data_IF_178451029364
#
_entry.id   IF_178451029364
#
_cell.length_a   1.000
_cell.length_b   1.000
_cell.length_c   1.000
_cell.angle_alpha   90.00
_cell.angle_beta   90.00
_cell.angle_gamma   90.00
#
_symmetry.space_group_name_H-M   'P 1'
#
loop_
_entity.id
_entity.type
_entity.pdbx_description
1 polymer ?
#
# COMPACT_ATOMS: atom_id res chain seq x y z
N UNK A 1 -6.57 16.89 6.08
CA UNK A 1 -7.27 16.27 5.65
C UNK A 1 -6.25 15.64 4.60
N UNK A 2 -6.46 14.27 4.53
CA UNK A 2 -5.54 13.40 3.27
C UNK A 2 -6.27 13.76 1.56
N UNK A 3 -4.66 14.18 1.13
CA UNK A 3 -5.19 14.62 -0.42
C UNK A 3 -5.37 13.96 -1.43
N UNK A 4 -5.09 12.27 -1.39
CA UNK A 4 -4.88 10.93 -2.28
C UNK A 4 -5.91 9.89 -1.17
N UNK A 5 -6.32 9.04 -2.39
CA UNK A 5 -6.96 7.47 -1.93
C UNK A 5 -5.58 6.95 -2.12
N UNK A 6 -6.42 5.80 -1.28
CA UNK A 6 -5.20 4.72 -0.77
C UNK A 6 -6.02 3.13 -1.13
N UNK A 7 -4.94 2.27 -2.12
CA UNK A 7 -6.04 1.26 -2.04
C UNK A 7 -4.62 0.32 -2.30
N UNK A 8 -4.69 -0.59 -1.30
CA UNK A 8 -4.34 -2.11 -0.73
C UNK A 8 -4.13 -3.25 -2.00
N UNK A 9 -3.09 -3.40 -2.47
CA UNK A 9 -3.39 -4.56 -3.62
C UNK A 9 -2.16 -5.26 -3.25
N UNK A 10 -2.63 -6.98 -3.96
CA UNK A 10 -1.73 -8.10 -3.03
C UNK A 10 -2.39 -9.19 -3.30
N UNK A 11 -1.90 -10.37 -2.69
CA UNK A 11 -2.86 -12.21 -3.09
C UNK A 11 -3.64 -12.33 -1.86
N UNK A 12 -4.10 -12.90 -2.62
CA UNK A 12 -5.33 -13.43 -1.68
C UNK A 12 -6.17 -12.36 -0.50
N UNK A 13 -6.41 -12.68 0.88
CA UNK A 13 -7.39 -11.95 1.62
C UNK A 13 -6.22 -10.92 2.29
N UNK A 14 -5.09 -11.34 2.07
CA UNK A 14 -3.96 -10.02 2.58
C UNK A 14 -4.75 -8.33 2.57
N UNK A 15 -4.80 -7.82 1.27
CA UNK A 15 -5.26 -6.66 1.24
C UNK A 15 -6.10 -6.21 2.05
N UNK A 16 -7.67 -7.44 1.82
CA UNK A 16 -8.59 -7.31 2.56
C UNK A 16 -8.21 -7.00 4.46
N UNK A 17 -7.58 -8.29 4.83
CA UNK A 17 -7.11 -8.07 6.14
C UNK A 17 -6.07 -6.78 6.72
N UNK A 18 -5.40 -6.70 5.89
CA UNK A 18 -4.36 -5.12 5.85
C UNK A 18 -5.82 -4.00 5.87
N UNK A 19 -6.78 -4.05 5.02
CA UNK A 19 -7.32 -2.87 5.19
C UNK A 19 -8.00 -2.57 6.58
N UNK A 20 -8.66 -3.94 7.11
CA UNK A 20 -9.40 -4.32 8.29
C UNK A 20 -8.80 -3.80 9.38
N UNK A 21 -7.06 -4.40 9.14
CA UNK A 21 -6.36 -4.37 10.78
C UNK A 21 -6.18 -2.56 10.82
N UNK A 22 -5.83 -1.95 9.53
CA UNK A 22 -5.69 -0.67 9.83
C UNK A 22 -7.05 0.10 10.34
N UNK A 23 -8.08 0.25 9.85
CA UNK A 23 -9.04 0.85 10.46
C UNK A 23 -9.27 0.47 11.67
N UNK A 24 -9.14 -1.22 12.71
CA UNK A 24 -9.14 -1.40 13.86
C UNK A 24 -8.67 -0.40 14.33
N UNK A 25 -7.26 0.10 13.86
CA UNK A 25 -6.16 1.10 14.86
C UNK A 25 -6.72 2.51 14.51
N UNK A 26 -7.01 2.82 13.54
CA UNK A 26 -7.01 4.17 13.14
C UNK A 26 -8.63 4.85 13.44
N UNK A 27 -9.32 3.55 13.53
CA UNK A 27 -10.81 3.77 13.20
C UNK A 27 -11.23 3.82 11.66
N UNK A 28 -12.62 3.99 11.17
CA UNK A 28 -13.10 4.23 9.58
C UNK A 28 -11.87 5.56 8.90
N UNK A 29 -11.67 4.81 7.96
CA UNK A 29 -10.76 5.32 6.52
C UNK A 29 -11.34 5.49 5.97
N UNK A 30 -11.64 6.82 5.09
CA UNK A 30 -12.43 7.33 4.05
C UNK A 30 -11.25 7.21 2.90
N UNK A 31 -12.13 6.64 1.76
CA UNK A 31 -11.30 6.40 0.23
C UNK A 31 -10.20 5.36 0.68
N UNK A 32 -10.28 3.96 1.41
CA UNK A 32 -9.32 3.06 1.42
C UNK A 32 -10.11 1.88 1.37
N UNK A 33 -9.20 1.36 -0.15
CA UNK A 33 -9.87 0.25 -0.26
C UNK A 33 -8.82 -1.02 -0.72
N UNK A 34 -9.57 -2.17 -0.50
CA UNK A 34 -8.43 -3.57 -1.19
C UNK A 34 -8.84 -4.29 -2.44
N UNK A 35 -7.78 -4.68 -2.96
CA UNK A 35 -7.93 -5.65 -4.23
C UNK A 35 -7.16 -6.86 -4.00
N UNK A 36 -7.57 -7.83 -3.90
CA UNK A 36 -6.59 -9.07 -3.75
C UNK A 36 -6.72 -9.87 -5.45
N UNK A 37 -5.50 -10.77 -5.52
CA UNK A 37 -5.34 -11.38 -6.24
C UNK A 37 -5.89 -12.53 -6.04
N UNK A 38 -7.14 -13.33 -6.61
CA UNK A 38 -7.19 -14.75 -6.50
C UNK A 38 -6.45 -15.81 -6.87
N UNK A 39 -6.92 -16.96 -6.16
CA UNK A 39 -5.93 -18.08 -6.95
C UNK A 39 -5.76 -18.58 -8.30
N UNK A 40 -7.05 -18.41 -8.98
CA UNK A 40 -7.29 -18.83 -10.00
C UNK A 40 -7.51 -17.35 -11.32
N UNK A 41 -7.21 -16.05 -10.69
CA UNK A 41 -7.71 -14.64 -11.18
C UNK A 41 -6.38 -14.92 -12.31
N UNK A 42 -6.79 -14.10 -13.57
CA UNK A 42 -5.97 -13.66 -14.82
C UNK A 42 -5.04 -12.47 -14.21
N UNK A 43 -3.80 -12.34 -14.76
CA UNK A 43 -4.03 -10.88 -14.54
C UNK A 43 -4.20 -9.87 -15.11
N UNK A 44 -4.98 -10.07 -16.25
CA UNK A 44 -6.00 -9.20 -16.89
C UNK A 44 -7.10 -8.55 -16.25
N UNK A 45 -7.54 -10.05 -15.71
CA UNK A 45 -8.37 -9.54 -15.42
C UNK A 45 -8.84 -8.84 -13.91
N UNK A 46 -7.42 -9.02 -13.27
CA UNK A 46 -6.99 -8.38 -11.96
C UNK A 46 -6.80 -6.88 -12.25
N UNK A 47 -6.18 -6.47 -13.44
CA UNK A 47 -5.74 -5.25 -14.11
C UNK A 47 -7.25 -4.24 -14.37
N UNK A 48 -8.54 -5.32 -14.64
CA UNK A 48 -9.26 -4.09 -14.57
C UNK A 48 -10.02 -4.08 -13.46
N UNK A 49 -10.08 -4.83 -12.74
CA UNK A 49 -10.48 -4.65 -10.90
C UNK A 49 -9.45 -3.43 -9.91
N UNK A 50 -8.36 -3.56 -10.30
CA UNK A 50 -7.22 -2.31 -9.66
C UNK A 50 -7.82 -1.18 -10.67
N UNK A 51 -7.84 -1.12 -12.12
CA UNK A 51 -8.09 0.49 -12.18
C UNK A 51 -9.45 0.63 -12.49
N UNK A 52 -10.88 0.33 -12.02
CA UNK A 52 -12.20 -0.15 -11.47
C UNK A 52 -11.84 0.90 -10.25
N UNK A 53 -10.89 -0.03 -8.88
CA UNK A 53 -10.68 0.79 -7.37
C UNK A 53 -10.18 2.01 -7.59
N UNK A 54 -8.88 2.31 -8.68
CA UNK A 54 -7.90 3.56 -8.67
C UNK A 54 -9.23 4.71 -9.49
N UNK A 55 -9.96 4.21 -9.96
CA UNK A 55 -10.48 5.29 -10.37
C UNK A 55 -10.26 5.67 -11.92
N UNK A 56 -11.07 7.06 -12.24
CA UNK A 56 -10.48 7.80 -13.51
C UNK A 56 -10.71 9.01 -13.34
N UNK A 57 -11.05 9.36 -11.93
CA UNK A 57 -10.88 10.97 -11.57
C UNK A 57 -9.48 11.42 -11.43
N UNK A 58 -8.90 12.71 -11.18
CA UNK A 58 -7.77 13.54 -11.16
C UNK A 58 -7.10 13.17 -10.05
N UNK A 59 -7.93 13.06 -8.72
CA UNK A 59 -7.31 12.41 -7.50
C UNK A 59 -5.88 11.39 -7.51
N UNK A 60 -4.78 12.11 -6.89
CA UNK A 60 -3.45 11.10 -6.34
C UNK A 60 -4.31 9.27 -6.03
N UNK A 61 -3.20 8.67 -6.13
CA UNK A 61 -3.48 7.37 -5.73
C UNK A 61 -2.43 6.63 -4.67
N UNK A 62 -2.48 6.43 -4.03
CA UNK A 62 -1.18 5.81 -3.50
C UNK A 62 -1.60 3.87 -3.50
N UNK A 63 -0.91 3.47 -3.92
CA UNK A 63 -1.18 1.91 -4.30
C UNK A 63 -0.09 0.96 -3.37
N UNK A 64 -0.83 0.48 -2.24
CA UNK A 64 0.51 -0.14 -1.38
C UNK A 64 0.50 -2.01 -1.72
N UNK A 65 1.70 -2.39 -2.29
CA UNK A 65 1.40 -3.80 -2.65
C UNK A 65 2.04 -4.48 -1.93
N UNK A 66 1.73 -5.69 -1.52
CA UNK A 66 2.46 -6.94 -0.84
C UNK A 66 3.87 -7.03 -0.95
N UNK A 67 3.99 -7.53 -2.08
CA UNK A 67 5.07 -7.97 -2.43
C UNK A 67 5.89 -7.48 -3.67
N UNK A 68 6.77 -6.94 -3.85
CA UNK A 68 7.65 -6.61 -5.01
C UNK A 68 7.78 -7.87 -5.67
N UNK A 69 7.25 -7.24 -7.17
CA UNK A 69 7.35 -8.43 -8.65
C UNK A 69 6.49 -9.59 -9.09
N UNK A 70 5.35 -9.51 -7.97
CA UNK A 70 4.18 -10.38 -8.34
C UNK A 70 3.16 -9.27 -9.45
N UNK A 71 1.90 -10.48 -9.52
CA UNK A 71 1.06 -9.88 -10.23
C UNK A 71 0.55 -8.53 -9.69
N UNK A 72 0.39 -8.66 -8.60
CA UNK A 72 -0.41 -6.92 -8.06
C UNK A 72 0.14 -5.80 -8.53
N UNK A 73 1.93 -6.25 -7.92
CA UNK A 73 2.61 -5.09 -8.20
C UNK A 73 3.16 -4.71 -9.69
N UNK A 74 3.04 -5.96 -10.62
CA UNK A 74 3.25 -5.66 -12.24
C UNK A 74 2.47 -4.61 -12.85
N UNK A 75 0.83 -5.02 -12.18
CA UNK A 75 0.07 -4.06 -12.48
C UNK A 75 0.12 -3.45 -12.42
N UNK A 76 -0.24 -2.89 -11.26
CA UNK A 76 0.21 -1.62 -10.21
C UNK A 76 1.32 -0.65 -10.93
N UNK A 77 1.98 -1.12 -11.25
CA UNK A 77 3.53 -0.21 -11.35
C UNK A 77 3.33 -0.02 -12.97
N UNK A 78 2.57 -0.80 -13.72
CA UNK A 78 2.36 -0.55 -15.16
C UNK A 78 1.56 0.77 -14.98
N UNK A 79 0.04 0.85 -14.32
CA UNK A 79 -1.13 1.92 -14.58
C UNK A 79 -0.07 3.54 -14.30
N UNK A 80 0.56 3.08 -12.88
CA UNK A 80 2.03 4.03 -12.34
C UNK A 80 2.43 4.91 -13.69
N UNK A 81 3.71 3.87 -14.52
CA UNK A 81 4.02 4.47 -15.55
C UNK A 81 3.33 4.97 -16.52
N UNK A 82 1.91 4.90 -16.54
CA UNK A 82 0.89 6.09 -17.44
C UNK A 82 0.40 6.48 -16.87
N UNK A 83 -0.08 7.24 -15.69
CA UNK A 83 -0.68 7.83 -14.97
C UNK A 83 0.69 8.40 -13.90
N UNK A 84 0.82 9.74 -14.02
CA UNK A 84 1.61 10.09 -12.63
C UNK A 84 0.96 10.54 -11.31
N UNK A 85 -0.44 10.97 -11.61
CA UNK A 85 -1.36 10.68 -10.31
C UNK A 85 -1.04 9.25 -9.41
N UNK A 86 -0.56 8.25 -9.72
CA UNK A 86 -0.71 6.47 -9.35
C UNK A 86 0.83 6.54 -9.08
N UNK A 87 1.00 6.32 -7.05
CA UNK A 87 1.92 5.84 -6.78
C UNK A 87 2.30 4.82 -5.95
N UNK A 88 3.01 3.64 -6.58
CA UNK A 88 3.30 2.29 -6.30
C UNK A 88 4.36 2.36 -5.35
N UNK A 89 4.36 1.57 -3.82
CA UNK A 89 5.28 1.03 -2.78
C UNK A 89 4.76 -0.38 -2.87
N UNK A 90 5.91 -1.29 -3.15
CA UNK A 90 6.03 -2.14 -3.01
C UNK A 90 6.61 -2.86 -1.08
N UNK A 91 6.27 -3.95 -0.81
CA UNK A 91 6.86 -4.67 0.27
C UNK A 91 5.66 -4.01 1.23
N UNK A 92 4.25 -3.62 1.41
CA UNK A 92 3.76 -2.87 2.58
C UNK A 92 3.90 -3.76 3.54
N UNK A 93 3.54 -2.93 5.39
CA UNK A 93 3.38 -3.49 6.13
C UNK A 93 2.52 -2.61 6.66
N UNK A 94 1.79 -3.29 7.92
CA UNK A 94 0.73 -2.38 8.82
C UNK A 94 1.65 -1.45 9.20
N UNK A 95 2.39 -0.63 9.33
CA UNK A 95 2.96 0.31 10.13
C UNK A 95 3.00 1.43 9.23
N UNK A 96 3.46 0.78 7.86
CA UNK A 96 3.17 1.81 6.29
C UNK A 96 2.09 2.28 6.32
N UNK A 97 1.14 0.79 6.27
CA UNK A 97 -0.59 1.38 5.90
C UNK A 97 -0.78 2.29 7.13
N UNK A 98 -0.79 2.32 8.23
CA UNK A 98 -1.09 3.15 9.63
C UNK A 98 -0.75 4.66 8.61
N UNK A 99 0.70 4.58 8.69
CA UNK A 99 1.64 6.07 8.44
C UNK A 99 0.31 6.88 7.75
N UNK A 100 -0.07 5.92 6.47
CA UNK A 100 -0.37 6.50 5.41
C UNK A 100 -1.80 6.63 5.27
N UNK A 101 -2.69 6.23 6.35
CA UNK A 101 -3.94 6.00 6.86
C UNK A 101 -3.90 7.73 7.50
N UNK A 102 -2.96 7.96 7.96
CA UNK A 102 -3.13 9.05 8.86
C UNK A 102 -2.11 10.24 8.96
N UNK A 103 -2.21 10.31 7.29
CA UNK A 103 -1.25 11.48 6.86
C UNK A 103 -2.17 12.58 6.65
N UNK A 104 -1.63 13.75 6.30
CA UNK A 104 -2.37 14.85 6.17
C UNK A 104 -1.43 15.30 4.59
N UNK A 105 -2.10 16.04 3.98
CA UNK A 105 -1.89 17.01 2.80
C UNK A 105 -1.57 16.09 1.44
N UNK A 106 -0.87 16.36 1.05
CA UNK A 106 -0.26 15.49 -0.80
C UNK A 106 0.66 13.83 -0.30
N UNK A 107 -0.11 13.75 -1.88
CA UNK A 107 0.90 12.45 -1.83
C UNK A 107 2.12 13.15 -2.87
N UNK A 108 2.90 13.48 -2.08
CA UNK A 108 4.64 14.10 -2.78
C UNK A 108 5.76 13.07 -2.10
N UNK A 109 6.81 13.20 -2.60
CA UNK A 109 8.21 13.18 -2.60
C UNK A 109 8.74 12.21 -1.12
N UNK A 110 8.31 13.61 -0.69
CA UNK A 110 8.47 13.70 0.98
C UNK A 110 7.55 12.48 1.72
N UNK A 111 6.14 12.68 1.49
CA UNK A 111 5.41 11.80 2.16
C UNK A 111 6.12 10.05 1.82
N UNK A 112 6.09 9.80 0.59
CA UNK A 112 6.44 8.36 -0.27
C UNK A 112 7.88 7.94 0.56
N UNK A 113 8.89 8.83 0.95
CA UNK A 113 10.24 8.46 1.50
C UNK A 113 9.60 8.03 3.01
N UNK A 114 9.07 9.00 3.39
CA UNK A 114 8.51 8.80 5.18
C UNK A 114 8.17 7.54 5.50
N UNK A 115 6.67 6.98 4.14
CA UNK A 115 5.92 5.62 4.60
C UNK A 115 7.59 4.53 3.73
N UNK A 116 8.27 4.84 2.90
CA UNK A 116 9.28 3.47 3.35
C UNK A 116 9.79 3.64 4.13
N UNK A 117 10.30 4.80 4.87
CA UNK A 117 11.07 4.58 6.35
C UNK A 117 10.55 4.23 7.17
N UNK A 118 9.11 4.37 7.33
CA UNK A 118 8.55 4.31 8.33
C UNK A 118 8.12 2.35 8.45
N UNK A 119 8.02 1.37 6.96
CA UNK A 119 7.91 0.65 6.93
C UNK A 119 9.29 -0.30 6.90
N UNK A 120 10.05 0.02 6.93
CA UNK A 120 11.69 -0.41 7.07
C UNK A 120 12.05 -0.21 8.33
N UNK A 121 12.10 0.77 8.76
CA UNK A 121 11.79 1.14 10.95
C UNK A 121 11.00 -0.25 11.57
N UNK A 122 9.95 -0.74 11.21
CA UNK A 122 9.18 -1.64 11.89
C UNK A 122 9.83 -3.11 11.56
N UNK A 123 10.77 -3.23 10.72
CA UNK A 123 10.98 -4.47 10.42
C UNK A 123 12.56 -5.07 11.78
N UNK A 124 12.13 -5.11 12.89
CA UNK A 124 13.40 -5.18 13.79
C UNK A 124 13.25 -6.56 14.43
N UNK A 125 14.26 -7.14 15.09
CA UNK A 125 14.91 -8.13 15.85
C UNK A 125 14.50 -7.67 16.92
N UNK A 126 13.83 -8.32 18.30
CA UNK A 126 13.35 -8.01 19.25
C UNK A 126 14.83 -7.42 20.21
N UNK A 127 15.17 -7.35 21.68
CA UNK A 127 16.22 -7.15 22.35
C UNK A 127 17.33 -8.20 22.40
N UNK A 128 17.25 -9.43 21.92
CA UNK A 128 18.13 -10.17 21.64
C UNK A 128 19.20 -9.83 20.05
N UNK A 129 18.72 -9.06 19.48
CA UNK A 129 18.93 -8.59 18.02
C UNK A 129 19.70 -7.14 18.94
N UNK A 130 19.39 -6.26 19.35
CA UNK A 130 19.69 -5.27 20.16
C UNK A 130 20.66 -5.68 20.97
N UNK A 131 20.82 -6.58 21.65
CA UNK A 131 21.79 -6.77 23.04
C UNK A 131 23.26 -7.15 21.73
N UNK A 132 23.08 -7.64 20.75
CA UNK A 132 23.82 -8.33 19.73
C UNK A 132 25.02 -7.25 19.02
N UNK A 133 24.20 -6.14 18.92
CA UNK A 133 24.41 -5.00 18.26
C UNK A 133 25.13 -4.11 19.01
N UNK A 134 25.14 -3.92 20.00
CA UNK A 134 25.60 -3.35 21.46
C UNK A 134 26.89 -3.65 21.83
N UNK A 135 27.47 -4.75 21.71
CA UNK A 135 27.92 -5.58 22.24
C UNK A 135 29.12 -5.97 21.07
#
# INVERSE_FOLDING_TARGET
MRGFRIVIAGHGTLPAALLATTELICGEIPDLAAVGLSASESPDHYAEGLRATIGRDHRPVLVLCDLLGGTPFNVASAIGRRSPRVVCIAGANLAMAVEAALADGDLDDALVERLIEVGRAGIVETERHRARRVS
#
